data_IF_949998801007
#
_entry.id   IF_949998801007
#
_cell.length_a   1.000
_cell.length_b   1.000
_cell.length_c   1.000
_cell.angle_alpha   90.00
_cell.angle_beta   90.00
_cell.angle_gamma   90.00
#
_symmetry.space_group_name_H-M   'P 1'
#
loop_
_entity.id
_entity.type
_entity.pdbx_description
1 polymer ?
#
# COMPACT_ATOMS: atom_id res chain seq x y z
N UNK A 1 11.20 -3.37 -1.65
CA UNK A 1 10.74 -3.04 -2.22
C UNK A 1 10.33 -1.00 -1.15
N UNK A 2 9.42 -1.21 0.34
CA UNK A 2 9.31 0.23 1.10
C UNK A 2 10.70 0.86 0.81
N UNK A 3 11.86 0.27 1.26
CA UNK A 3 13.23 0.97 1.18
C UNK A 3 14.02 1.38 0.03
N UNK A 4 13.17 0.83 -0.87
CA UNK A 4 13.62 1.43 -2.76
C UNK A 4 12.96 2.15 -3.23
N UNK A 5 11.73 2.13 -2.77
CA UNK A 5 10.39 2.84 -3.23
C UNK A 5 10.90 4.65 -2.10
N UNK A 6 11.32 4.31 -0.85
CA UNK A 6 12.05 5.60 -0.30
C UNK A 6 13.67 6.17 -0.66
N UNK A 7 13.63 5.09 -1.03
CA UNK A 7 15.46 5.33 -1.48
C UNK A 7 15.16 6.29 -2.91
N UNK A 8 14.55 5.39 -3.60
CA UNK A 8 14.01 6.24 -5.04
C UNK A 8 13.26 7.63 -4.90
N UNK A 9 12.76 7.79 -3.86
CA UNK A 9 11.91 8.76 -4.02
C UNK A 9 12.77 10.10 -3.20
N UNK A 10 13.48 9.70 -2.38
CA UNK A 10 15.12 10.83 -1.93
C UNK A 10 15.93 11.12 -3.62
N UNK A 11 16.14 10.59 -4.14
CA UNK A 11 17.15 10.33 -5.20
C UNK A 11 16.68 10.66 -6.18
N UNK A 12 15.01 10.78 -6.87
CA UNK A 12 14.48 11.65 -7.23
C UNK A 12 14.06 13.06 -6.85
N UNK A 13 13.89 13.49 -5.65
CA UNK A 13 14.17 14.60 -4.84
C UNK A 13 15.51 15.11 -4.91
N UNK A 14 16.74 14.55 -4.83
CA UNK A 14 18.00 15.12 -4.72
C UNK A 14 18.53 15.47 -5.97
N UNK A 15 18.13 14.95 -6.82
CA UNK A 15 18.93 14.46 -7.97
C UNK A 15 18.41 15.38 -9.41
N UNK A 16 17.84 16.42 -8.85
CA UNK A 16 16.87 17.56 -9.79
C UNK A 16 17.92 18.24 -10.86
N UNK A 17 19.38 17.78 -10.43
CA UNK A 17 20.42 18.48 -11.48
C UNK A 17 21.02 17.83 -12.22
N UNK A 18 20.44 17.93 -13.26
CA UNK A 18 20.86 17.45 -14.58
C UNK A 18 21.40 16.55 -15.43
N UNK A 19 19.90 15.61 -15.88
CA UNK A 19 20.38 15.37 -17.24
C UNK A 19 18.77 14.43 -17.69
N UNK A 20 18.27 15.12 -19.17
CA UNK A 20 17.32 15.19 -19.45
C UNK A 20 16.59 13.57 -19.49
N UNK A 21 17.68 12.37 -19.83
CA UNK A 21 17.51 10.89 -20.05
C UNK A 21 17.72 9.87 -18.68
N UNK A 22 18.15 10.81 -17.91
CA UNK A 22 18.45 9.79 -16.71
C UNK A 22 16.91 10.17 -16.15
N UNK A 23 16.21 11.30 -16.01
CA UNK A 23 14.56 11.83 -15.44
C UNK A 23 14.18 10.78 -15.58
N UNK A 24 13.75 10.37 -17.06
CA UNK A 24 12.87 9.47 -17.87
C UNK A 24 13.08 7.92 -17.09
N UNK A 25 14.11 7.22 -16.73
CA UNK A 25 14.35 6.05 -16.36
C UNK A 25 13.51 5.80 -14.76
N UNK A 26 14.33 7.19 -14.16
CA UNK A 26 13.87 7.21 -12.78
C UNK A 26 12.30 7.42 -12.31
N UNK A 27 11.78 8.38 -13.30
CA UNK A 27 10.12 8.59 -13.24
C UNK A 27 9.81 7.16 -13.85
N UNK A 28 9.86 6.60 -14.60
CA UNK A 28 9.13 4.83 -14.93
C UNK A 28 9.58 3.97 -13.84
N UNK A 29 10.61 4.28 -13.20
CA UNK A 29 11.01 3.27 -11.89
C UNK A 29 9.65 3.52 -10.77
N UNK A 30 9.91 5.33 -10.29
CA UNK A 30 8.68 5.98 -9.45
C UNK A 30 7.43 5.00 -9.78
N UNK A 31 6.98 5.72 -11.10
CA UNK A 31 5.81 4.72 -11.10
C UNK A 31 5.63 3.50 -11.43
N UNK A 32 6.40 2.80 -11.46
CA UNK A 32 6.36 1.39 -11.56
C UNK A 32 6.18 0.31 -10.04
N UNK A 33 7.18 1.35 -9.30
CA UNK A 33 6.75 1.42 -8.08
C UNK A 33 5.73 1.70 -7.32
N UNK A 34 5.18 2.67 -7.52
CA UNK A 34 3.96 3.09 -6.86
C UNK A 34 2.71 2.34 -7.52
N UNK A 35 2.80 1.83 -8.74
CA UNK A 35 1.69 0.60 -9.57
C UNK A 35 1.51 -0.34 -8.78
N UNK A 36 2.91 -0.55 -8.36
CA UNK A 36 3.05 -2.32 -7.64
C UNK A 36 2.75 -2.28 -6.56
N UNK A 37 2.92 -0.93 -5.83
CA UNK A 37 2.24 -1.19 -3.84
C UNK A 37 0.83 -0.51 -4.34
N UNK A 38 0.03 0.27 -4.98
CA UNK A 38 -1.27 0.03 -5.13
C UNK A 38 -2.16 -1.17 -5.53
N UNK A 39 -1.28 -2.24 -6.39
CA UNK A 39 -1.47 -3.64 -6.70
C UNK A 39 -1.64 -4.00 -5.01
N UNK A 40 -1.05 -4.43 -4.70
CA UNK A 40 -0.24 -5.14 -3.54
C UNK A 40 -1.23 -4.74 -2.52
N UNK A 41 -1.57 -3.15 -2.16
CA UNK A 41 -2.65 -2.96 -1.50
C UNK A 41 -4.00 -3.46 -1.26
N UNK A 42 -4.41 -3.50 -2.84
CA UNK A 42 -5.68 -3.67 -2.91
C UNK A 42 -6.13 -5.37 -2.87
N UNK A 43 -4.71 -6.21 -3.52
CA UNK A 43 -4.68 -7.52 -2.76
C UNK A 43 -5.02 -7.91 -1.52
N UNK A 44 -3.98 -7.29 -0.83
CA UNK A 44 -4.10 -6.99 0.59
C UNK A 44 -4.98 -7.25 1.09
N UNK A 45 -5.97 -6.02 0.92
CA UNK A 45 -7.30 -5.51 1.25
C UNK A 45 -8.44 -6.24 0.90
N UNK A 46 -8.44 -6.91 -0.28
CA UNK A 46 -9.57 -7.80 -0.67
C UNK A 46 -9.60 -8.89 0.10
N UNK A 47 -8.48 -9.87 0.25
CA UNK A 47 -7.89 -11.04 1.01
C UNK A 47 -8.52 -10.42 2.18
N UNK A 48 -8.01 -9.44 3.28
CA UNK A 48 -8.14 -9.31 4.39
C UNK A 48 -10.01 -9.13 4.46
N UNK A 49 -10.51 -8.90 3.85
CA UNK A 49 -12.18 -8.66 3.42
C UNK A 49 -13.08 -10.02 3.41
N UNK A 50 -12.30 -10.67 2.36
CA UNK A 50 -12.62 -11.77 2.54
C UNK A 50 -12.46 -12.98 4.32
N UNK A 51 -11.25 -12.54 4.64
CA UNK A 51 -10.76 -13.47 5.44
C UNK A 51 -11.31 -12.94 7.30
N UNK A 52 -11.59 -12.01 6.51
CA UNK A 52 -12.79 -11.06 8.26
C UNK A 52 -13.80 -11.71 8.38
N UNK A 53 -14.47 -11.70 6.99
CA UNK A 53 -16.00 -12.01 6.93
C UNK A 53 -16.04 -13.74 6.82
N UNK A 54 -15.68 -14.58 6.70
CA UNK A 54 -15.54 -15.88 6.93
C UNK A 54 -14.57 -16.50 8.10
N UNK A 55 -13.65 -16.10 8.51
CA UNK A 55 -12.92 -16.27 9.25
C UNK A 55 -13.30 -15.59 10.99
N UNK A 56 -13.32 -14.23 10.87
CA UNK A 56 -13.33 -13.54 12.07
C UNK A 56 -14.67 -13.37 12.65
N UNK A 57 -15.21 -13.03 11.72
CA UNK A 57 -17.25 -12.89 11.90
C UNK A 57 -17.68 -14.08 12.59
N UNK A 58 -17.18 -15.19 12.31
CA UNK A 58 -17.32 -16.54 12.31
C UNK A 58 -17.10 -16.73 13.51
N UNK A 59 -15.77 -16.69 14.27
CA UNK A 59 -15.24 -16.75 15.43
C UNK A 59 -15.16 -15.43 16.25
N UNK A 60 -15.91 -14.58 16.01
CA UNK A 60 -16.21 -14.05 17.46
C UNK A 60 -17.14 -13.19 17.18
N UNK A 61 -18.56 -13.62 18.20
CA UNK A 61 -19.54 -12.72 18.03
C UNK A 61 -19.57 -11.52 18.17
N UNK A 62 -18.44 -10.87 18.46
CA UNK A 62 -18.45 -9.40 18.53
C UNK A 62 -18.40 -8.38 17.39
N UNK A 63 -17.23 -9.47 16.22
CA UNK A 63 -16.85 -8.91 14.98
C UNK A 63 -18.23 -8.69 13.85
N UNK A 64 -18.28 -7.45 13.85
CA UNK A 64 -19.18 -7.30 12.68
C UNK A 64 -18.45 -7.24 11.21
N UNK A 65 -19.55 -7.47 10.21
CA UNK A 65 -19.27 -8.31 8.87
C UNK A 65 -18.38 -6.77 7.90
N UNK A 66 -17.42 -6.61 7.47
CA UNK A 66 -16.54 -5.59 6.73
C UNK A 66 -17.62 -5.32 5.43
N UNK A 67 -18.43 -4.54 5.26
CA UNK A 67 -19.07 -4.25 4.11
C UNK A 67 -18.11 -3.63 2.78
N UNK A 68 -17.36 -2.74 3.18
CA UNK A 68 -16.29 -2.02 2.04
C UNK A 68 -14.64 -2.53 2.64
N UNK A 69 -13.86 -2.71 1.29
CA UNK A 69 -12.37 -3.08 1.54
C UNK A 69 -12.04 -2.35 2.04
N UNK A 70 -12.35 -0.60 1.77
CA UNK A 70 -12.02 0.61 2.74
C UNK A 70 -12.14 0.21 4.09
N UNK A 71 -12.78 -0.48 4.75
CA UNK A 71 -12.70 -0.63 6.39
C UNK A 71 -11.73 -1.54 6.50
N UNK A 72 -11.39 -2.46 5.97
CA UNK A 72 -9.88 -2.83 6.07
C UNK A 72 -8.61 -2.55 6.16
N UNK A 73 -8.68 -1.66 4.61
CA UNK A 73 -7.60 -0.39 4.52
C UNK A 73 -7.43 0.74 6.10
N UNK A 74 -8.51 1.05 6.43
CA UNK A 74 -9.18 2.10 7.62
C UNK A 74 -8.43 1.33 9.11
N UNK A 75 -8.49 0.21 9.45
CA UNK A 75 -7.91 -0.89 9.95
C UNK A 75 -6.99 -1.02 10.43
N UNK A 76 -6.34 -1.10 9.13
CA UNK A 76 -4.56 -1.46 9.15
C UNK A 76 -3.78 -0.42 9.19
N UNK A 77 -4.07 1.45 8.66
CA UNK A 77 -4.03 2.38 9.24
C UNK A 77 -4.65 2.36 10.32
N UNK A 78 -5.41 2.83 11.30
CA UNK A 78 -5.68 2.87 12.64
C UNK A 78 -4.54 1.70 13.28
N UNK A 79 -4.36 0.94 13.00
CA UNK A 79 -3.26 -0.14 13.81
C UNK A 79 -1.94 0.29 13.60
N UNK A 80 -1.60 0.69 12.38
CA UNK A 80 -0.64 1.89 11.82
C UNK A 80 -0.31 2.96 13.04
N UNK A 81 -1.21 3.54 12.71
CA UNK A 81 -1.32 4.82 14.12
C UNK A 81 -0.73 4.83 15.22
N UNK A 82 -2.09 3.73 16.35
CA UNK A 82 -1.69 3.15 16.93
C UNK A 82 -0.09 2.50 17.45
N UNK A 83 0.49 2.10 16.67
CA UNK A 83 1.88 1.47 17.27
C UNK A 83 2.57 2.10 16.43
#
# INVERSE_FOLDING_TARGET
MLKDLCRAGVEGMSDMSGSTTGRREIYKELIASLLSLIIAVLIVAFVGKWLWNNSVVELFSFARPARSVWQIIALMLFWALVK
#
